data_IF_173446898790
#
_entry.id   IF_173446898790
#
_cell.length_a   1.000
_cell.length_b   1.000
_cell.length_c   1.000
_cell.angle_alpha   90.00
_cell.angle_beta   90.00
_cell.angle_gamma   90.00
#
_symmetry.space_group_name_H-M   'P 1'
#
loop_
_entity.id
_entity.type
_entity.pdbx_description
1 polymer ?
#
# COMPACT_ATOMS: atom_id res chain seq x y z
N UNK A 1 30.84 -18.16 54.06
CA UNK A 1 31.01 -16.95 53.22
C UNK A 1 30.69 -16.86 51.60
N UNK A 2 29.46 -16.27 51.61
CA UNK A 2 28.84 -16.45 50.01
C UNK A 2 29.86 -15.07 49.16
N UNK A 3 30.35 -16.22 48.20
CA UNK A 3 31.51 -14.80 47.36
C UNK A 3 30.52 -14.34 46.41
N UNK A 4 30.01 -12.74 47.10
CA UNK A 4 29.04 -12.26 46.13
C UNK A 4 29.86 -11.84 44.59
N UNK A 5 29.31 -13.05 43.38
CA UNK A 5 29.64 -12.73 42.30
C UNK A 5 29.16 -11.43 42.21
N UNK A 6 30.01 -9.82 41.62
CA UNK A 6 29.39 -8.92 41.07
C UNK A 6 29.15 -9.40 39.64
N UNK A 7 27.96 -9.45 39.27
CA UNK A 7 27.51 -9.18 37.60
C UNK A 7 27.93 -7.77 37.08
N UNK A 8 29.02 -8.00 36.01
CA UNK A 8 29.65 -6.57 35.39
C UNK A 8 28.34 -6.49 34.34
N UNK A 9 27.60 -5.63 34.05
CA UNK A 9 27.14 -5.01 32.73
C UNK A 9 28.42 -4.66 31.93
N UNK A 10 27.95 -4.92 31.16
CA UNK A 10 28.31 -4.49 29.74
C UNK A 10 28.14 -3.18 29.33
N UNK A 11 29.12 -2.26 29.03
CA UNK A 11 29.11 -0.68 28.89
C UNK A 11 28.99 -0.35 27.43
N UNK A 12 28.64 -1.29 26.78
CA UNK A 12 27.36 -1.04 25.36
C UNK A 12 26.16 -1.58 25.30
N UNK A 13 25.16 -0.84 24.96
CA UNK A 13 23.51 -1.44 25.09
C UNK A 13 23.75 -2.09 23.26
N UNK A 14 23.05 -2.88 23.53
CA UNK A 14 23.12 -3.80 22.14
C UNK A 14 21.85 -3.00 21.32
N UNK A 15 22.27 -2.70 20.39
CA UNK A 15 21.55 -1.71 19.68
C UNK A 15 20.43 -2.80 18.61
N UNK A 16 19.16 -2.70 18.18
CA UNK A 16 18.53 -3.07 17.22
C UNK A 16 19.23 -2.38 15.57
N UNK A 17 19.31 -3.92 15.23
CA UNK A 17 20.15 -3.88 13.96
C UNK A 17 19.33 -2.54 12.94
N UNK A 18 19.79 -1.59 12.43
CA UNK A 18 19.12 -0.59 11.62
C UNK A 18 18.15 -1.43 10.86
N UNK A 19 16.64 -1.29 11.00
CA UNK A 19 15.80 -1.70 10.00
C UNK A 19 15.41 0.20 9.02
N UNK A 20 16.16 -0.24 7.87
CA UNK A 20 16.49 1.09 6.92
C UNK A 20 14.98 0.89 6.26
N UNK A 21 14.03 1.55 6.21
CA UNK A 21 12.80 1.58 5.27
C UNK A 21 12.80 1.08 3.98
N UNK A 22 12.72 0.46 2.98
CA UNK A 22 12.67 -0.03 1.72
C UNK A 22 11.84 0.42 0.97
N UNK A 23 10.99 1.59 1.64
CA UNK A 23 10.09 2.56 0.73
C UNK A 23 10.36 4.19 0.24
N UNK A 24 11.45 4.35 0.97
CA UNK A 24 12.07 5.80 0.86
C UNK A 24 12.34 5.95 -0.39
N UNK A 25 11.65 7.32 -0.89
CA UNK A 25 11.56 8.10 -2.79
C UNK A 25 11.18 6.71 -3.37
N UNK A 26 10.75 5.48 -2.89
CA UNK A 26 9.33 4.83 -4.09
C UNK A 26 8.13 4.65 -3.96
N UNK A 27 7.64 5.93 -3.07
CA UNK A 27 6.27 6.38 -3.38
C UNK A 27 6.06 8.06 -3.40
N UNK A 28 5.32 8.23 -3.99
CA UNK A 28 4.65 9.72 -4.48
C UNK A 28 4.79 10.94 -3.01
N UNK A 29 5.20 11.72 -3.23
CA UNK A 29 5.19 12.63 -2.33
C UNK A 29 4.72 14.39 -2.82
N UNK A 30 4.19 13.92 -4.23
CA UNK A 30 3.75 15.00 -4.62
C UNK A 30 2.81 15.69 -4.09
N UNK A 31 1.42 14.59 -3.35
CA UNK A 31 0.06 15.58 -2.87
C UNK A 31 1.26 15.70 -1.11
N UNK A 32 0.91 16.82 -0.21
CA UNK A 32 0.65 17.37 0.77
C UNK A 32 -0.48 17.31 1.28
N UNK A 33 -0.47 16.45 2.12
CA UNK A 33 -1.79 16.69 3.17
C UNK A 33 -1.11 17.78 4.52
N UNK A 34 -1.68 18.74 4.19
CA UNK A 34 -1.52 19.94 5.37
C UNK A 34 -2.31 19.89 6.49
N UNK A 35 -2.35 19.04 7.40
CA UNK A 35 -4.00 19.96 8.13
C UNK A 35 -5.19 19.30 7.77
N UNK A 36 -6.06 19.21 8.90
CA UNK A 36 -7.47 18.47 8.38
C UNK A 36 -7.42 17.00 8.70
N UNK A 37 -8.66 16.55 8.08
CA UNK A 37 -9.15 15.51 8.27
C UNK A 37 -8.99 14.47 6.98
N UNK A 38 -8.07 15.06 6.07
CA UNK A 38 -7.84 14.37 4.67
C UNK A 38 -7.73 15.32 3.62
N UNK A 39 -7.68 14.94 2.25
CA UNK A 39 -7.69 15.86 0.80
C UNK A 39 -8.06 15.17 -0.27
N UNK A 40 -8.89 16.13 -0.62
CA UNK A 40 -9.47 15.25 -2.15
C UNK A 40 -8.36 15.62 -3.33
N UNK A 41 -7.82 14.45 -3.82
CA UNK A 41 -7.18 14.80 -5.26
C UNK A 41 -7.94 14.66 -6.11
N UNK A 42 -8.02 15.89 -7.05
CA UNK A 42 -8.97 16.27 -8.29
C UNK A 42 -8.07 15.39 -9.73
N UNK A 43 -8.67 14.98 -10.20
CA UNK A 43 -8.42 14.48 -11.66
C UNK A 43 -9.14 15.04 -13.10
N UNK A 44 -8.50 15.30 -14.12
CA UNK A 44 -8.89 15.65 -15.62
C UNK A 44 -9.86 14.35 -15.90
N UNK A 45 -10.73 14.48 -16.81
CA UNK A 45 -11.33 13.12 -17.72
C UNK A 45 -11.15 13.23 -18.68
N UNK A 46 -10.26 12.38 -19.79
CA UNK A 46 -10.13 13.36 -20.85
C UNK A 46 -10.97 12.81 -21.49
N UNK A 47 -11.41 13.48 -22.71
CA UNK A 47 -12.52 13.90 -23.94
C UNK A 47 -12.21 12.86 -24.95
N UNK A 48 -13.07 11.60 -25.13
CA UNK A 48 -12.39 11.12 -26.37
C UNK A 48 -12.23 12.02 -27.63
N UNK A 49 -11.75 11.23 -28.75
CA UNK A 49 -11.39 12.25 -30.24
C UNK A 49 -12.50 11.86 -30.85
N UNK A 50 -13.30 13.29 -31.66
CA UNK A 50 -13.72 12.81 -32.49
C UNK A 50 -13.37 12.97 -33.82
N UNK A 51 -14.08 12.50 -35.08
CA UNK A 51 -13.93 12.94 -36.26
C UNK A 51 -13.77 14.53 -36.54
N UNK A 52 -13.12 15.20 -37.61
CA UNK A 52 -12.69 15.83 -38.34
C UNK A 52 -13.92 15.99 -39.41
N UNK A 53 -14.78 17.02 -39.13
CA UNK A 53 -15.93 16.95 -40.40
C UNK A 53 -15.52 17.87 -41.52
N UNK A 54 -15.08 17.95 -42.07
CA UNK A 54 -14.76 19.12 -43.55
C UNK A 54 -16.13 19.47 -44.38
N UNK A 55 -16.89 18.65 -44.37
CA UNK A 55 -17.98 19.10 -45.17
C UNK A 55 -19.23 19.65 -44.01
N UNK A 56 -18.81 20.05 -42.59
CA UNK A 56 -19.88 20.42 -42.10
C UNK A 56 -19.58 21.72 -42.00
N UNK A 57 -20.96 22.48 -41.51
CA UNK A 57 -20.84 24.29 -41.59
C UNK A 57 -20.69 25.03 -40.07
N UNK A 58 -20.97 23.90 -39.29
CA UNK A 58 -20.78 24.16 -37.96
C UNK A 58 -20.21 22.70 -36.95
N UNK A 59 -19.38 22.90 -36.11
CA UNK A 59 -19.06 22.07 -35.34
C UNK A 59 -18.07 21.06 -36.09
N UNK A 60 -17.32 21.71 -36.64
CA UNK A 60 -16.80 20.55 -37.46
C UNK A 60 -15.24 19.52 -36.71
N UNK A 61 -15.36 19.83 -35.88
CA UNK A 61 -13.86 19.18 -34.69
C UNK A 61 -15.21 18.72 -33.44
N UNK A 62 -16.44 18.35 -33.52
CA UNK A 62 -17.45 17.57 -33.26
C UNK A 62 -18.16 18.43 -32.22
N UNK A 63 -19.19 18.21 -31.31
CA UNK A 63 -19.99 18.70 -30.19
C UNK A 63 -19.38 19.24 -28.85
N UNK A 64 -18.74 20.59 -28.49
CA UNK A 64 -18.32 20.60 -27.29
C UNK A 64 -18.95 20.20 -26.57
N UNK A 65 -18.06 19.37 -25.66
CA UNK A 65 -18.15 19.22 -24.41
C UNK A 65 -17.36 19.49 -23.35
N UNK A 66 -17.85 19.93 -22.10
CA UNK A 66 -17.42 20.31 -21.68
C UNK A 66 -16.43 19.38 -20.44
N UNK A 67 -15.21 19.45 -20.28
CA UNK A 67 -14.13 18.57 -19.27
C UNK A 67 -14.63 18.10 -18.10
N UNK A 68 -14.95 17.16 -17.31
CA UNK A 68 -15.28 16.70 -16.23
C UNK A 68 -14.36 16.10 -15.62
N UNK A 69 -14.50 16.43 -14.64
CA UNK A 69 -12.99 15.82 -13.27
C UNK A 69 -13.71 14.99 -12.36
N UNK A 70 -13.11 14.03 -11.51
CA UNK A 70 -13.13 12.67 -10.94
C UNK A 70 -12.13 13.52 -9.47
N UNK A 71 -12.86 12.97 -8.48
CA UNK A 71 -12.20 13.63 -7.32
C UNK A 71 -12.44 12.29 -6.65
N UNK A 72 -10.88 12.20 -5.30
CA UNK A 72 -10.86 10.77 -4.91
C UNK A 72 -11.02 11.44 -3.30
N UNK A 73 -11.36 11.31 -2.20
CA UNK A 73 -10.53 11.42 -0.46
C UNK A 73 -10.22 10.51 -0.42
N UNK A 74 -8.64 11.40 0.36
CA UNK A 74 -8.09 10.63 1.14
C UNK A 74 -7.83 11.13 2.38
N UNK A 75 -8.57 10.61 3.61
CA UNK A 75 -8.45 10.86 4.99
C UNK A 75 -6.83 10.07 5.40
N UNK A 76 -6.84 10.31 6.81
CA UNK A 76 -5.57 9.52 7.34
C UNK A 76 -6.25 8.57 8.26
N UNK A 77 -5.35 7.16 7.99
CA UNK A 77 -5.35 5.93 8.04
C UNK A 77 -5.15 5.82 9.58
N UNK A 78 -4.06 6.04 10.33
CA UNK A 78 -3.64 5.72 11.52
C UNK A 78 -2.99 7.07 12.21
N UNK A 79 -3.04 7.20 13.57
CA UNK A 79 -2.77 8.00 14.43
C UNK A 79 -2.09 7.21 15.59
N UNK A 80 -0.78 7.26 15.75
CA UNK A 80 -0.11 6.38 16.62
C UNK A 80 1.04 7.01 17.49
N UNK A 81 1.15 6.47 18.52
CA UNK A 81 2.00 7.16 19.07
C UNK A 81 2.06 6.05 20.57
N UNK A 82 3.51 6.13 21.36
CA UNK A 82 4.09 5.92 22.27
C UNK A 82 4.43 6.88 23.49
N UNK A 83 4.76 6.12 24.41
CA UNK A 83 5.27 6.83 25.79
C UNK A 83 6.19 6.35 26.29
N UNK A 84 6.97 6.77 26.50
CA UNK A 84 8.46 5.68 27.52
C UNK A 84 9.18 6.46 28.33
N UNK A 85 9.37 6.10 29.54
CA UNK A 85 9.95 6.47 30.78
C UNK A 85 11.08 5.47 31.24
N UNK A 86 12.11 6.48 30.98
CA UNK A 86 13.67 6.15 31.73
C UNK A 86 13.60 6.88 33.74
N UNK A 87 13.85 6.05 34.16
CA UNK A 87 13.68 6.43 35.49
C UNK A 87 15.06 6.68 35.91
N UNK A 88 15.73 7.69 36.84
CA UNK A 88 17.18 8.21 37.20
C UNK A 88 17.37 7.48 37.89
N UNK A 89 16.89 6.80 38.68
CA UNK A 89 17.64 5.73 39.33
C UNK A 89 18.20 4.36 38.53
N UNK A 90 17.09 4.06 37.72
CA UNK A 90 17.53 3.19 36.58
C UNK A 90 18.64 3.32 35.75
N UNK A 91 18.36 4.40 34.78
CA UNK A 91 19.29 5.02 34.40
C UNK A 91 20.66 5.08 34.84
N UNK A 92 21.33 5.22 36.09
CA UNK A 92 22.35 5.25 37.00
C UNK A 92 22.79 4.22 37.10
N UNK A 93 21.62 3.35 37.87
CA UNK A 93 22.17 1.63 38.08
C UNK A 93 22.45 0.75 36.30
N UNK A 94 21.87 1.02 35.91
CA UNK A 94 22.22 0.69 34.20
C UNK A 94 23.46 1.01 33.56
N UNK A 95 24.42 1.87 33.92
CA UNK A 95 25.43 2.68 33.66
C UNK A 95 25.20 3.88 32.34
N UNK A 96 24.26 4.72 32.82
CA UNK A 96 23.79 5.80 31.66
C UNK A 96 23.45 5.37 30.49
N UNK A 97 22.78 3.89 30.18
CA UNK A 97 22.90 3.44 28.68
C UNK A 97 21.83 4.31 28.05
N UNK A 98 20.88 4.24 28.75
CA UNK A 98 19.19 4.34 27.76
C UNK A 98 19.23 5.66 27.97
N UNK A 99 19.68 6.38 27.08
CA UNK A 99 19.71 7.99 26.42
C UNK A 99 18.37 7.70 25.94
N UNK A 100 17.44 9.06 26.16
CA UNK A 100 15.78 9.36 24.79
C UNK A 100 16.39 9.34 23.42
N UNK A 101 17.28 9.33 23.12
CA UNK A 101 17.73 9.38 21.64
C UNK A 101 17.90 7.77 21.46
N UNK A 102 18.75 6.80 22.14
CA UNK A 102 18.85 5.51 22.22
C UNK A 102 17.66 4.53 22.19
N UNK A 103 16.41 4.76 22.99
CA UNK A 103 15.13 4.98 23.15
C UNK A 103 14.40 5.34 22.16
N UNK A 104 14.61 6.31 21.44
CA UNK A 104 14.00 6.61 20.22
C UNK A 104 14.47 5.79 18.65
N UNK A 105 15.82 6.07 18.78
CA UNK A 105 16.43 5.04 17.59
C UNK A 105 15.60 3.51 17.58
N UNK A 106 15.40 2.87 18.86
CA UNK A 106 15.52 1.48 19.15
C UNK A 106 13.72 1.28 18.60
N UNK A 107 12.89 1.95 19.06
CA UNK A 107 11.67 2.02 18.78
C UNK A 107 11.32 2.33 17.24
N UNK A 108 11.81 3.29 16.93
CA UNK A 108 11.46 3.77 15.50
C UNK A 108 12.04 2.42 14.73
N UNK A 109 12.96 1.93 14.84
CA UNK A 109 13.76 1.06 13.69
C UNK A 109 12.69 -0.34 14.44
N UNK A 110 12.22 -0.93 16.08
CA UNK A 110 12.08 -2.38 15.72
C UNK A 110 10.48 -1.96 15.75
N UNK A 111 9.83 -1.01 16.06
CA UNK A 111 8.18 -0.86 15.99
C UNK A 111 7.42 -0.09 14.97
N UNK A 112 8.42 1.26 14.47
CA UNK A 112 7.40 2.27 13.78
C UNK A 112 7.88 1.83 12.49
N UNK A 113 8.63 1.86 12.08
CA UNK A 113 8.84 1.28 10.78
C UNK A 113 8.55 0.27 9.69
N UNK A 114 8.54 -0.73 10.70
CA UNK A 114 7.14 -2.30 10.21
C UNK A 114 6.27 -2.00 10.02
N UNK A 115 5.44 -1.33 11.39
CA UNK A 115 4.41 -0.93 10.99
C UNK A 115 4.05 -0.39 9.81
N UNK A 116 4.73 0.88 9.91
CA UNK A 116 4.36 1.86 8.60
C UNK A 116 4.22 1.06 7.49
N UNK A 117 5.65 -0.01 7.18
CA UNK A 117 5.74 -0.77 5.87
C UNK A 117 4.52 -1.93 5.74
N UNK A 118 3.94 -2.31 6.78
CA UNK A 118 3.08 -3.24 6.99
C UNK A 118 1.38 -2.33 6.36
N UNK A 119 1.13 -1.58 7.02
CA UNK A 119 0.05 -0.77 6.60
C UNK A 119 0.52 -0.71 5.17
N UNK A 120 1.35 0.32 4.59
CA UNK A 120 1.53 0.13 3.27
C UNK A 120 0.79 -0.80 2.88
N UNK A 121 2.03 -1.65 2.47
CA UNK A 121 1.38 -3.38 1.82
C UNK A 121 0.04 -3.60 1.73
N UNK A 122 -0.51 -3.48 3.15
CA UNK A 122 -1.75 -3.69 3.24
C UNK A 122 -2.59 -2.85 2.65
N UNK A 123 -2.41 -1.48 2.61
CA UNK A 123 -3.23 -0.77 1.78
C UNK A 123 -3.47 -1.39 0.07
N UNK A 124 -1.82 -1.16 -0.67
CA UNK A 124 -1.70 -1.56 -1.52
C UNK A 124 -2.47 -2.65 -1.84
N UNK A 125 -2.11 -3.76 -1.17
CA UNK A 125 -3.84 -5.13 -1.54
C UNK A 125 -4.98 -4.49 -1.30
N UNK A 126 -5.59 -3.78 -0.35
CA UNK A 126 -6.77 -3.05 -0.09
C UNK A 126 -7.37 -2.64 -0.98
N UNK A 127 -6.70 -1.68 -1.97
CA UNK A 127 -6.82 -0.70 -2.76
C UNK A 127 -6.26 -0.97 -4.49
N UNK A 128 -5.35 -2.07 -4.26
CA UNK A 128 -5.07 -2.45 -6.42
C UNK A 128 -5.60 -2.30 -7.29
N UNK A 129 -5.32 -1.86 -8.12
CA UNK A 129 -6.08 -1.67 -9.10
C UNK A 129 -6.31 -2.97 -9.75
N UNK A 130 -4.96 -4.27 -9.90
CA UNK A 130 -5.30 -5.43 -10.18
C UNK A 130 -4.98 -6.51 -9.23
N UNK A 131 -5.42 -7.61 -8.79
CA UNK A 131 -5.44 -8.57 -8.07
C UNK A 131 -5.58 -10.26 -9.24
N UNK A 132 -4.15 -10.33 -9.18
CA UNK A 132 -4.49 -12.22 -9.99
C UNK A 132 -4.00 -12.84 -8.66
N UNK A 133 -4.71 -14.02 -9.20
CA UNK A 133 -4.95 -15.27 -7.83
C UNK A 133 -4.35 -16.35 -8.95
N UNK A 134 -3.51 -17.27 -8.06
CA UNK A 134 -2.52 -18.31 -8.61
C UNK A 134 -2.22 -19.21 -7.15
N UNK A 135 -1.28 -20.35 -7.50
CA UNK A 135 -0.67 -21.19 -6.65
C UNK A 135 0.97 -20.27 -6.21
N UNK A 136 1.16 -20.54 -4.45
CA UNK A 136 2.68 -20.41 -4.86
C UNK A 136 3.45 -20.64 -5.75
N UNK A 137 4.13 -19.43 -5.94
CA UNK A 137 4.99 -19.23 -6.65
C UNK A 137 6.35 -20.16 -6.99
N UNK A 138 7.08 -21.15 -8.11
CA UNK A 138 8.20 -21.93 -8.16
C UNK A 138 9.05 -21.13 -9.09
N UNK A 139 10.45 -22.09 -8.46
CA UNK A 139 11.84 -21.25 -9.50
C UNK A 139 11.03 -21.35 -10.62
N UNK A 140 10.51 -22.33 -11.35
CA UNK A 140 10.16 -22.61 -12.58
C UNK A 140 9.65 -20.92 -13.34
N UNK A 141 8.35 -20.64 -12.74
CA UNK A 141 6.86 -19.59 -12.86
C UNK A 141 7.49 -18.33 -12.82
N UNK A 142 8.00 -18.09 -11.90
CA UNK A 142 8.97 -16.89 -10.82
C UNK A 142 8.76 -15.66 -12.10
N UNK A 143 9.89 -16.21 -13.09
CA UNK A 143 10.54 -15.01 -13.84
C UNK A 143 9.24 -14.66 -14.88
N UNK A 144 8.26 -15.42 -15.06
CA UNK A 144 6.83 -15.30 -16.33
C UNK A 144 5.91 -14.89 -15.50
N UNK A 145 5.73 -14.66 -13.96
CA UNK A 145 4.97 -13.73 -13.18
C UNK A 145 5.49 -12.57 -13.10
N UNK A 146 6.68 -12.21 -13.06
CA UNK A 146 7.59 -10.97 -13.10
C UNK A 146 6.85 -10.13 -15.02
N UNK A 147 7.27 -11.05 -15.74
CA UNK A 147 6.84 -10.44 -16.89
C UNK A 147 5.35 -10.25 -17.19
N UNK A 148 4.94 -10.78 -16.71
CA UNK A 148 3.02 -10.33 -16.81
C UNK A 148 3.04 -9.18 -16.24
N UNK A 149 3.23 -9.00 -14.65
CA UNK A 149 3.58 -8.01 -14.34
C UNK A 149 3.70 -6.50 -15.07
N UNK A 150 5.25 -6.47 -15.80
CA UNK A 150 5.42 -5.77 -16.96
C UNK A 150 4.52 -5.62 -18.00
N UNK A 151 4.23 -6.79 -18.49
CA UNK A 151 2.52 -6.35 -19.81
C UNK A 151 1.53 -5.92 -18.98
N UNK A 152 1.16 -5.90 -17.90
CA UNK A 152 -0.18 -6.01 -17.01
C UNK A 152 0.34 -3.82 -17.43
N UNK A 153 1.52 -3.53 -16.69
CA UNK A 153 1.30 -2.36 -16.52
C UNK A 153 1.75 -1.39 -17.66
N UNK A 154 2.29 -1.96 -18.76
CA UNK A 154 2.44 -1.67 -20.40
C UNK A 154 0.87 -1.36 -21.24
N UNK A 155 -0.11 -2.50 -20.73
CA UNK A 155 -1.38 -2.41 -21.48
C UNK A 155 -2.79 -1.57 -20.17
N UNK A 156 -1.75 -1.02 -19.44
CA UNK A 156 -2.16 0.25 -18.51
C UNK A 156 -1.77 1.30 -18.79
N UNK A 157 -1.07 1.29 -19.51
CA UNK A 157 -0.24 2.23 -20.68
C UNK A 157 0.66 3.39 -19.31
N UNK A 158 1.16 2.62 -17.84
CA UNK A 158 1.78 2.78 -17.22
C UNK A 158 3.50 3.61 -17.20
N UNK A 159 3.96 4.56 -16.91
CA UNK A 159 5.47 4.75 -17.28
C UNK A 159 6.09 3.53 -17.40
N UNK A 160 7.80 3.64 -18.14
CA UNK A 160 8.12 1.94 -17.67
C UNK A 160 9.32 2.61 -16.20
N UNK A 161 9.49 3.87 -16.04
CA UNK A 161 10.43 4.71 -14.67
C UNK A 161 9.74 4.37 -13.77
N UNK A 162 10.37 4.09 -12.40
CA UNK A 162 10.24 3.85 -11.12
C UNK A 162 9.25 2.98 -10.54
N UNK A 163 9.14 1.64 -11.13
CA UNK A 163 7.97 0.53 -11.30
C UNK A 163 9.02 -0.38 -10.27
N UNK A 164 8.43 -0.87 -9.05
CA UNK A 164 8.83 -1.44 -7.89
C UNK A 164 8.07 -2.32 -7.86
N UNK A 165 8.67 -3.81 -7.23
CA UNK A 165 8.30 -4.85 -6.59
C UNK A 165 8.67 -5.53 -5.21
N UNK A 166 8.11 -5.59 -4.67
CA UNK A 166 7.82 -6.18 -3.12
C UNK A 166 7.92 -7.73 -3.61
N UNK A 167 9.31 -8.33 -2.56
CA UNK A 167 9.34 -10.22 -2.95
C UNK A 167 9.14 -10.22 -1.53
N UNK A 168 8.81 -11.00 -1.12
CA UNK A 168 9.19 -11.93 0.23
C UNK A 168 10.25 -12.77 0.20
N UNK A 169 11.19 -12.68 1.44
CA UNK A 169 12.08 -13.29 1.16
C UNK A 169 12.18 -14.92 1.08
N UNK A 170 10.92 -15.47 1.54
CA UNK A 170 11.14 -17.47 0.63
C UNK A 170 10.72 -16.87 -0.93
N UNK A 171 9.94 -16.15 -1.41
CA UNK A 171 10.05 -15.58 -3.18
C UNK A 171 11.06 -15.02 -3.25
N UNK A 172 11.57 -14.88 -2.95
CA UNK A 172 13.08 -13.68 -3.66
C UNK A 172 13.84 -14.70 -3.81
N UNK A 173 14.41 -15.73 -3.27
CA UNK A 173 15.35 -17.02 -3.07
C UNK A 173 14.84 -18.05 -4.44
N UNK A 174 13.48 -18.12 -4.27
CA UNK A 174 13.19 -18.80 -6.08
C UNK A 174 13.49 -17.76 -7.33
N UNK A 175 13.56 -16.86 -7.39
CA UNK A 175 14.08 -15.90 -8.28
C UNK A 175 15.72 -15.68 -8.42
N UNK A 176 16.11 -16.05 -7.15
CA UNK A 176 18.03 -16.46 -7.42
C UNK A 176 18.24 -17.39 -8.03
N UNK A 177 17.17 -18.90 -7.24
CA UNK A 177 17.49 -19.82 -8.05
C UNK A 177 17.49 -19.70 -9.24
N UNK A 178 16.07 -19.56 -10.15
CA UNK A 178 15.91 -18.97 -11.12
C UNK A 178 17.11 -18.83 -12.18
N UNK A 179 17.58 -17.23 -11.52
CA UNK A 179 18.64 -16.57 -12.27
C UNK A 179 20.05 -17.41 -12.23
N UNK A 180 20.10 -17.64 -11.50
CA UNK A 180 21.16 -18.90 -11.33
C UNK A 180 21.25 -20.16 -12.50
N UNK A 181 20.38 -20.63 -12.62
CA UNK A 181 19.71 -21.81 -13.57
C UNK A 181 20.22 -21.62 -15.09
N UNK A 182 19.78 -19.64 -15.59
CA UNK A 182 20.57 -19.13 -16.86
C UNK A 182 21.94 -19.12 -16.85
N UNK A 183 22.84 -19.02 -17.76
CA UNK A 183 23.91 -19.71 -18.21
C UNK A 183 24.67 -18.33 -18.15
N UNK A 184 23.85 -17.52 -18.45
CA UNK A 184 23.92 -15.74 -18.70
C UNK A 184 23.96 -14.29 -17.46
N UNK A 185 23.98 -15.04 -16.19
CA UNK A 185 23.74 -13.63 -15.24
C UNK A 185 24.89 -13.67 -14.82
N UNK A 186 25.38 -11.99 -15.21
CA UNK A 186 26.72 -11.24 -14.42
C UNK A 186 26.98 -11.58 -12.99
N UNK A 187 28.02 -12.62 -12.31
CA UNK A 187 28.18 -13.31 -11.00
C UNK A 187 28.05 -11.56 -10.17
N UNK A 188 27.92 -10.35 -10.35
CA UNK A 188 28.06 -9.43 -10.05
C UNK A 188 26.69 -8.91 -9.49
N UNK A 189 25.87 -9.21 -9.90
CA UNK A 189 24.27 -9.45 -9.41
C UNK A 189 23.95 -10.63 -8.45
N UNK A 190 24.42 -11.75 -8.10
CA UNK A 190 24.25 -12.65 -7.01
C UNK A 190 25.48 -12.30 -5.97
N UNK A 191 26.33 -11.69 -6.60
CA UNK A 191 27.33 -11.80 -4.81
C UNK A 191 26.69 -10.65 -3.93
N UNK A 192 26.05 -9.23 -4.37
CA UNK A 192 25.63 -8.10 -3.60
C UNK A 192 24.17 -8.22 -2.90
N UNK A 193 23.89 -9.69 -2.87
CA UNK A 193 22.51 -10.00 -2.30
C UNK A 193 21.35 -8.92 -2.86
N UNK A 194 21.51 -7.83 -3.76
CA UNK A 194 20.60 -6.94 -3.88
C UNK A 194 19.99 -7.69 -5.64
N UNK A 195 18.98 -7.84 -5.85
CA UNK A 195 18.36 -8.21 -7.37
C UNK A 195 18.05 -6.59 -7.70
N UNK A 196 18.47 -5.60 -8.51
CA UNK A 196 18.68 -4.47 -8.59
C UNK A 196 17.52 -4.37 -9.50
N UNK A 197 17.34 -5.16 -10.36
CA UNK A 197 16.56 -4.77 -11.76
C UNK A 197 16.03 -5.84 -12.43
N UNK A 198 15.00 -6.73 -12.29
CA UNK A 198 14.36 -7.42 -13.66
C UNK A 198 13.58 -6.75 -14.54
N UNK A 199 14.10 -6.74 -15.82
CA UNK A 199 13.30 -5.91 -17.15
C UNK A 199 12.76 -4.69 -16.40
N UNK A 200 12.00 -4.41 -16.57
CA UNK A 200 11.67 -2.85 -16.02
C UNK A 200 11.57 -2.70 -14.25
N UNK A 201 11.38 -3.91 -13.83
CA UNK A 201 11.08 -3.82 -12.52
C UNK A 201 12.40 -3.56 -11.68
N UNK A 202 11.87 -2.39 -10.25
CA UNK A 202 13.54 -2.35 -9.38
C UNK A 202 12.56 -3.52 -7.91
N UNK A 203 13.25 -4.54 -8.20
CA UNK A 203 13.30 -6.19 -7.06
C UNK A 203 13.47 -5.27 -5.42
N UNK A 204 12.93 -5.18 -4.78
CA UNK A 204 13.13 -5.52 -3.39
C UNK A 204 12.45 -6.35 -2.36
N UNK A 205 13.37 -6.89 -1.71
CA UNK A 205 13.16 -8.03 -1.01
C UNK A 205 12.82 -7.32 0.44
N UNK A 206 11.97 -7.62 0.90
CA UNK A 206 10.87 -7.51 2.15
C UNK A 206 10.90 -8.85 3.10
N UNK A 207 10.61 -8.54 4.23
CA UNK A 207 10.24 -9.84 5.39
C UNK A 207 9.32 -10.26 5.00
N UNK A 208 8.84 -11.57 5.05
CA UNK A 208 7.42 -12.36 4.89
C UNK A 208 6.47 -11.96 5.44
N UNK A 209 6.92 -11.53 6.81
CA UNK A 209 5.87 -10.70 7.84
C UNK A 209 5.35 -9.75 7.33
N UNK A 210 6.11 -8.36 6.53
CA UNK A 210 5.68 -7.27 5.83
C UNK A 210 4.44 -7.43 4.75
N UNK A 211 4.13 -8.28 4.30
CA UNK A 211 3.35 -8.83 3.49
C UNK A 211 1.91 -9.36 3.84
N UNK A 212 0.82 -9.19 3.43
CA UNK A 212 -0.23 -9.68 4.06
C UNK A 212 0.02 -11.26 3.90
N UNK A 213 -1.03 -12.23 4.51
CA UNK A 213 -0.62 -13.75 4.48
C UNK A 213 -1.46 -14.14 3.16
N UNK A 214 -0.59 -15.29 2.49
CA UNK A 214 -0.82 -15.50 1.44
C UNK A 214 -0.84 -14.57 -0.10
N UNK A 215 0.21 -13.20 0.46
CA UNK A 215 0.60 -12.30 -0.77
C UNK A 215 1.74 -12.89 -1.09
N UNK A 216 1.79 -12.90 -2.59
CA UNK A 216 3.53 -13.72 -3.33
C UNK A 216 3.96 -12.22 -3.40
N UNK A 217 3.44 -11.37 -4.24
CA UNK A 217 4.02 -10.31 -4.94
C UNK A 217 3.00 -9.46 -5.02
N UNK A 218 3.91 -8.36 -4.86
CA UNK A 218 3.18 -6.51 -4.28
C UNK A 218 3.37 -5.40 -5.68
N UNK A 219 3.52 -5.39 -6.92
CA UNK A 219 4.49 -4.31 -7.35
C UNK A 219 3.21 -3.14 -7.80
N UNK A 220 4.45 -1.99 -8.09
CA UNK A 220 3.81 -0.81 -7.64
C UNK A 220 4.46 0.10 -8.91
N UNK A 221 3.77 1.48 -9.17
CA UNK A 221 5.06 2.37 -9.54
C UNK A 221 4.67 3.39 -8.83
N UNK A 222 5.85 4.23 -8.97
CA UNK A 222 5.77 5.66 -8.06
C UNK A 222 4.29 6.41 -7.52
N UNK A 223 3.92 6.75 -8.94
CA UNK A 223 2.96 7.65 -8.78
C UNK A 223 1.47 6.96 -8.52
N UNK A 224 1.41 5.68 -8.28
CA UNK A 224 0.48 5.13 -8.33
C UNK A 224 -0.20 4.44 -6.58
N UNK A 225 1.26 5.14 -5.73
CA UNK A 225 1.60 4.63 -4.35
C UNK A 225 1.88 5.57 -3.66
N UNK A 226 0.83 6.33 -2.83
CA UNK A 226 1.04 7.23 -2.01
C UNK A 226 1.08 7.59 -0.84
N UNK A 227 2.18 7.68 -0.24
CA UNK A 227 2.37 8.16 1.54
C UNK A 227 2.75 8.76 2.27
N UNK A 228 1.97 9.67 2.83
CA UNK A 228 2.19 11.00 3.78
C UNK A 228 1.92 10.92 5.35
N UNK A 229 2.72 11.92 5.88
CA UNK A 229 2.89 11.90 6.75
C UNK A 229 2.35 13.29 7.68
N UNK A 230 1.45 13.93 7.89
CA UNK A 230 1.13 14.75 8.68
C UNK A 230 1.94 15.23 10.12
N UNK A 231 1.95 14.43 11.03
CA UNK A 231 2.69 14.13 12.24
C UNK A 231 3.60 13.09 12.51
N UNK A 232 5.34 13.71 12.29
CA UNK A 232 5.82 12.73 13.09
C UNK A 232 7.17 13.08 13.76
N UNK A 233 6.54 13.41 15.07
CA UNK A 233 7.28 14.14 15.83
C UNK A 233 7.89 13.52 17.33
N UNK A 234 8.65 13.62 17.55
CA UNK A 234 9.42 12.80 19.46
C UNK A 234 9.51 14.00 19.84
N UNK A 235 9.12 13.87 21.33
CA UNK A 235 9.14 14.99 22.37
C UNK A 235 10.05 14.28 23.87
N UNK A 236 10.96 15.23 23.93
CA UNK A 236 11.40 15.13 25.36
C UNK A 236 11.42 15.60 26.72
N UNK A 237 10.42 15.02 27.90
CA UNK A 237 10.54 15.80 28.69
C UNK A 237 11.70 15.39 29.55
N UNK A 238 12.59 16.81 30.56
CA UNK A 238 13.34 16.17 31.59
C UNK A 238 12.47 16.51 32.96
N UNK A 239 12.29 15.35 33.74
CA UNK A 239 11.72 15.69 35.17
C UNK A 239 9.73 16.28 34.92
N UNK A 240 9.44 15.55 34.03
CA UNK A 240 7.68 15.85 34.12
C UNK A 240 7.12 15.58 35.30
N UNK A 241 5.83 16.04 35.40
CA UNK A 241 5.64 15.70 36.98
C UNK A 241 5.10 14.64 37.08
N UNK A 242 5.61 14.01 38.22
CA UNK A 242 4.79 12.40 38.61
C UNK A 242 6.10 11.46 38.11
N UNK A 243 7.20 11.81 37.38
CA UNK A 243 8.53 11.23 36.93
C UNK A 243 9.29 12.13 37.30
N UNK A 244 10.49 10.93 37.80
CA UNK A 244 11.56 11.34 38.53
C UNK A 244 12.73 10.76 37.01
N UNK A 245 13.01 11.34 36.10
CA UNK A 245 13.43 10.88 35.16
C UNK A 245 13.44 11.48 33.22
N UNK A 246 13.43 10.71 32.43
CA UNK A 246 13.11 11.69 31.02
C UNK A 246 11.65 10.78 31.01
N UNK A 247 11.01 11.58 30.21
CA UNK A 247 9.65 10.66 29.58
C UNK A 247 9.92 11.02 27.83
N UNK A 248 10.04 10.14 27.01
CA UNK A 248 9.93 10.56 25.63
C UNK A 248 8.35 9.99 25.12
N UNK A 249 8.08 11.29 24.39
CA UNK A 249 7.01 10.74 23.68
C UNK A 249 6.69 10.93 22.33
N UNK A 250 6.38 9.90 21.02
CA UNK A 250 6.68 9.89 19.77
C UNK A 250 5.13 9.67 19.59
N UNK A 251 4.70 10.69 18.58
CA UNK A 251 3.60 10.55 17.56
C UNK A 251 3.80 10.43 16.48
N UNK A 252 2.94 9.89 15.45
CA UNK A 252 2.52 9.61 13.78
C UNK A 252 1.61 9.13 13.68
N UNK A 253 1.50 10.32 12.75
CA UNK A 253 -0.15 10.15 12.14
C UNK A 253 0.27 10.22 10.20
N UNK A 254 -0.51 9.51 9.91
CA UNK A 254 -0.13 8.92 8.39
C UNK A 254 -1.21 8.42 7.42
N UNK A 255 -1.20 8.39 6.43
CA UNK A 255 -1.72 7.55 5.08
C UNK A 255 -0.94 6.71 4.47
N UNK A 256 -1.38 5.63 3.94
CA UNK A 256 -0.92 4.75 2.81
C UNK A 256 -2.14 4.75 1.80
N UNK A 257 -2.27 5.43 0.29
CA UNK A 257 -3.02 5.20 -0.35
C UNK A 257 -3.06 4.55 -1.91
N UNK A 258 -3.97 4.55 -2.43
CA UNK A 258 -3.31 4.22 -3.89
C UNK A 258 -4.66 5.29 -5.08
N UNK A 259 -3.66 5.89 -5.98
CA UNK A 259 -4.19 7.25 -6.32
C UNK A 259 -5.25 6.78 -7.60
N UNK A 260 -6.27 6.79 -7.64
CA UNK A 260 -7.42 6.16 -8.44
C UNK A 260 -7.18 6.45 -10.05
N UNK A 261 -6.43 7.22 -10.38
CA UNK A 261 -6.28 7.59 -11.75
C UNK A 261 -5.42 6.61 -12.07
N UNK A 262 -4.26 6.52 -11.38
CA UNK A 262 -3.13 5.36 -11.89
C UNK A 262 -3.37 4.00 -11.46
N UNK A 263 -4.31 3.49 -10.70
CA UNK A 263 -4.80 2.36 -9.83
C UNK A 263 -4.01 1.25 -10.72
N UNK A 264 -4.05 1.07 -12.16
CA UNK A 264 -3.31 0.01 -13.18
C UNK A 264 -1.73 0.09 -12.55
N UNK A 265 -1.26 0.91 -12.49
CA UNK A 265 0.00 0.50 -11.82
C UNK A 265 -0.13 0.13 -10.27
N UNK A 266 -0.66 -0.31 -9.53
CA UNK A 266 -0.54 -1.61 -8.69
C UNK A 266 -1.51 -2.57 -9.08
N UNK A 267 -0.52 -3.73 -9.20
CA UNK A 267 -0.38 -5.61 -8.99
C UNK A 267 -0.06 -6.30 -7.67
N UNK A 268 -0.96 -7.13 -7.95
CA UNK A 268 -0.91 -7.70 -6.58
C UNK A 268 -0.86 -9.40 -7.59
N UNK A 269 -0.12 -10.45 -6.53
CA UNK A 269 0.01 -11.70 -6.95
C UNK A 269 -0.51 -12.33 -5.87
N UNK A 270 -1.58 -13.18 -5.53
CA UNK A 270 -1.59 -13.90 -4.39
C UNK A 270 -2.75 -15.06 -4.62
N UNK A 271 -2.40 -15.98 -3.19
CA UNK A 271 -3.53 -17.05 -3.46
C UNK A 271 -4.97 -16.91 -3.48
N UNK A 272 -5.96 -17.50 -3.96
CA UNK A 272 -7.16 -17.16 -4.34
C UNK A 272 -7.66 -17.29 -2.68
N UNK A 273 -7.36 -17.72 -1.48
CA UNK A 273 -7.86 -17.43 -0.18
C UNK A 273 -7.45 -15.96 0.35
N UNK A 274 -6.34 -15.33 -0.55
CA UNK A 274 -6.07 -13.93 0.47
C UNK A 274 -7.10 -12.89 -0.63
N UNK A 275 -7.41 -13.31 -1.98
CA UNK A 275 -8.35 -12.21 -2.32
C UNK A 275 -10.00 -12.02 -2.18
N UNK A 276 -10.32 -11.22 -1.65
CA UNK A 276 -12.04 -11.07 -1.28
C UNK A 276 -12.92 -12.02 -2.18
N UNK A 277 -13.80 -12.31 -2.02
CA UNK A 277 -14.65 -13.05 -2.99
C UNK A 277 -15.55 -11.76 -3.65
N UNK A 278 -16.28 -11.58 -5.16
CA UNK A 278 -16.45 -10.62 -5.51
C UNK A 278 -18.30 -10.41 -5.29
N UNK A 279 -18.57 -9.18 -4.86
CA UNK A 279 -19.91 -9.21 -5.39
C UNK A 279 -20.79 -9.26 -6.25
N UNK A 280 -21.96 -10.17 -5.95
CA UNK A 280 -23.35 -9.78 -7.61
C UNK A 280 -23.89 -8.83 -7.58
N UNK A 281 -24.79 -8.91 -8.59
CA UNK A 281 -25.88 -7.65 -8.60
C UNK A 281 -26.94 -8.57 -9.74
N UNK A 282 -27.91 -8.43 -9.47
CA UNK A 282 -28.85 -8.59 -10.84
C UNK A 282 -29.05 -7.28 -12.03
N UNK A 283 -30.20 -7.82 -12.84
CA UNK A 283 -29.96 -6.40 -13.52
C UNK A 283 -30.98 -5.71 -12.95
N UNK A 284 -32.29 -5.61 -11.79
CA UNK A 284 -33.35 -5.54 -11.72
C UNK A 284 -32.17 -4.70 -10.41
N UNK A 285 -30.72 -4.64 -10.25
CA UNK A 285 -30.15 -3.67 -9.32
C UNK A 285 -29.67 -4.30 -7.87
N UNK A 286 -30.30 -5.74 -7.69
CA UNK A 286 -30.37 -6.00 -6.08
C UNK A 286 -28.68 -6.42 -6.14
N UNK A 287 -28.17 -5.94 -5.24
CA UNK A 287 -26.49 -6.53 -4.75
C UNK A 287 -26.76 -7.47 -3.70
N UNK A 288 -25.80 -8.26 -4.24
CA UNK A 288 -25.78 -9.27 -3.21
C UNK A 288 -24.04 -8.96 -2.51
N UNK A 289 -23.80 -8.74 -1.45
CA UNK A 289 -22.27 -8.71 -0.74
C UNK A 289 -21.45 -10.07 -1.38
N UNK A 290 -20.13 -9.64 -1.69
CA UNK A 290 -19.06 -10.69 -1.31
C UNK A 290 -19.11 -11.63 0.16
N UNK A 291 -19.23 -12.86 -0.38
CA UNK A 291 -18.89 -14.22 0.80
C UNK A 291 -17.99 -13.38 1.90
N UNK A 292 -18.73 -13.54 2.97
CA UNK A 292 -17.91 -12.87 4.57
C UNK A 292 -17.03 -11.77 3.98
N UNK A 293 -17.31 -10.71 3.36
CA UNK A 293 -17.35 -9.29 3.33
C UNK A 293 -17.14 -8.76 4.60
N UNK A 294 -16.21 -7.69 5.15
CA UNK A 294 -16.74 -6.74 6.17
C UNK A 294 -17.74 -5.77 5.47
N UNK A 295 -17.58 -5.30 4.09
CA UNK A 295 -18.34 -4.26 3.84
C UNK A 295 -18.14 -4.32 2.13
N UNK A 296 -19.01 -3.85 1.08
CA UNK A 296 -19.07 -3.44 -0.31
C UNK A 296 -19.41 -2.25 -0.65
N UNK A 297 -18.39 -1.84 -1.24
CA UNK A 297 -18.85 -0.07 -1.57
C UNK A 297 -19.43 -0.24 -3.10
N UNK A 298 -20.70 0.10 -3.88
CA UNK A 298 -21.27 0.50 -4.77
C UNK A 298 -21.12 1.88 -5.64
N UNK A 299 -21.17 1.86 -6.85
CA UNK A 299 -21.47 3.37 -7.34
C UNK A 299 -22.59 3.23 -8.67
N UNK A 300 -23.68 4.24 -8.88
CA UNK A 300 -24.70 3.82 -10.12
C UNK A 300 -24.43 5.08 -11.34
N UNK A 301 -23.18 5.51 -10.69
CA UNK A 301 -22.64 6.66 -11.88
C UNK A 301 -21.37 5.71 -12.74
N UNK A 302 -21.21 4.87 -12.93
CA UNK A 302 -20.15 3.87 -13.57
C UNK A 302 -18.64 4.32 -13.07
N UNK A 303 -18.52 5.22 -12.65
CA UNK A 303 -17.16 5.05 -11.42
C UNK A 303 -16.84 4.09 -10.63
N UNK A 304 -15.22 3.75 -10.25
CA UNK A 304 -14.59 3.16 -9.43
C UNK A 304 -14.94 3.20 -8.38
N UNK A 305 -15.80 2.34 -7.32
CA UNK A 305 -16.05 2.10 -6.06
C UNK A 305 -14.72 2.33 -5.29
N UNK A 306 -13.55 2.10 -5.69
CA UNK A 306 -12.67 1.58 -4.92
C UNK A 306 -12.35 3.52 -4.58
N UNK A 307 -12.04 4.69 -5.61
CA UNK A 307 -11.94 5.27 -5.31
C UNK A 307 -13.06 6.70 -5.66
N UNK A 308 -14.32 6.44 -6.05
CA UNK A 308 -14.95 7.35 -5.98
C UNK A 308 -15.71 7.84 -4.76
N UNK A 309 -16.03 9.19 -4.41
CA UNK A 309 -16.61 9.85 -3.29
C UNK A 309 -18.15 9.41 -3.44
N UNK A 310 -18.46 9.36 -5.11
CA UNK A 310 -19.89 8.99 -4.52
C UNK A 310 -20.00 7.43 -4.21
N UNK A 311 -19.59 6.71 -3.88
CA UNK A 311 -19.18 5.29 -3.12
C UNK A 311 -20.13 5.11 -2.25
N UNK A 312 -21.15 4.52 -2.11
CA UNK A 312 -21.82 4.18 -1.12
C UNK A 312 -21.44 2.84 -0.37
N UNK A 313 -21.12 2.81 1.11
CA UNK A 313 -20.65 1.72 1.82
C UNK A 313 -21.94 0.54 2.39
N UNK A 314 -22.05 -0.16 2.23
CA UNK A 314 -23.10 -1.70 2.59
C UNK A 314 -22.53 -2.40 2.91
N UNK A 315 -23.06 -3.10 4.00
CA UNK A 315 -22.62 -4.52 4.96
C UNK A 315 -23.61 -6.09 4.70
N UNK A 316 -24.56 -5.37 3.98
CA UNK A 316 -25.53 -6.29 3.37
C UNK A 316 -26.44 -6.22 2.19
N UNK A 317 -26.79 -7.30 1.90
CA UNK A 317 -27.33 -6.98 0.38
C UNK A 317 -28.43 -6.34 0.62
N UNK A 318 -28.74 -5.18 -0.69
CA UNK A 318 -29.61 -3.80 -1.05
C UNK A 318 -30.07 -3.90 -2.29
N UNK A 319 -30.84 -3.25 -2.52
CA UNK A 319 -31.34 -2.73 -3.37
C UNK A 319 -31.44 -1.36 -4.11
N UNK A 320 -30.41 -0.09 -4.47
CA UNK A 320 -30.60 0.89 -4.51
C UNK A 320 -31.53 1.39 -5.30
N UNK A 321 -32.25 2.95 -4.96
CA UNK A 321 -33.28 2.89 -6.18
C UNK A 321 -32.10 3.57 -7.53
N UNK A 322 -32.35 3.29 -8.40
CA UNK A 322 -31.43 3.11 -10.04
C UNK A 322 -32.14 3.66 -10.86
N UNK A 323 -31.89 3.83 -12.06
CA UNK A 323 -32.70 4.06 -13.47
C UNK A 323 -32.05 2.90 -14.29
N UNK A 324 -32.90 2.48 -15.51
CA UNK A 324 -32.86 1.62 -16.33
C UNK A 324 -31.60 2.20 -17.09
N UNK A 325 -30.15 1.54 -17.28
CA UNK A 325 -29.12 2.21 -17.92
C UNK A 325 -28.25 2.67 -16.69
N UNK A 326 -28.20 2.78 -15.66
CA UNK A 326 -27.27 2.83 -14.97
C UNK A 326 -26.26 1.91 -14.98
N UNK A 327 -25.27 2.02 -14.85
CA UNK A 327 -23.43 1.40 -14.69
C UNK A 327 -23.61 0.89 -12.90
N UNK A 328 -24.00 -0.12 -12.74
CA UNK A 328 -23.79 -0.24 -11.44
C UNK A 328 -22.38 -0.91 -11.21
N UNK A 329 -21.70 -0.42 -10.72
CA UNK A 329 -19.94 -1.14 -10.27
C UNK A 329 -20.12 -1.28 -8.66
N UNK A 330 -19.84 -2.44 -8.37
CA UNK A 330 -18.97 -2.85 -7.13
C UNK A 330 -18.08 -3.74 -6.72
N UNK A 331 -17.63 -3.71 -5.79
CA UNK A 331 -16.24 -4.17 -5.13
C UNK A 331 -16.47 -4.47 -3.45
N UNK A 332 -16.40 -5.20 -3.02
CA UNK A 332 -15.91 -6.24 -1.25
C UNK A 332 -15.01 -6.24 -0.80
N UNK A 333 -14.62 -5.88 0.17
CA UNK A 333 -13.79 -5.40 1.29
C UNK A 333 -13.94 -6.45 2.26
N UNK A 334 -12.46 -6.90 3.26
CA UNK A 334 -12.34 -7.77 4.35
C UNK A 334 -11.01 -7.32 4.54
N UNK A 335 -10.83 -7.08 5.87
CA UNK A 335 -9.62 -6.64 6.64
C UNK A 335 -8.79 -8.21 6.79
N UNK A 336 -7.46 -7.56 6.28
CA UNK A 336 -6.28 -9.09 5.34
C UNK A 336 -6.44 -9.62 4.57
N UNK A 337 -7.56 -9.02 3.79
CA UNK A 337 -7.18 -9.72 1.97
C UNK A 337 -7.16 -8.64 1.24
N UNK A 338 -6.99 -9.24 0.00
CA UNK A 338 -6.91 -8.32 -1.29
C UNK A 338 -8.13 -7.65 -1.84
N UNK A 339 -8.56 -6.94 -2.03
CA UNK A 339 -9.82 -6.09 -2.22
C UNK A 339 -10.06 -7.16 -4.03
N UNK A 340 -11.50 -7.62 -3.95
CA UNK A 340 -11.93 -7.98 -5.11
C UNK A 340 -12.09 -7.70 -5.85
N UNK A 341 -12.54 -8.30 -7.38
CA UNK A 341 -12.54 -7.27 -8.69
C UNK A 341 -13.77 -6.75 -8.11
N UNK A 342 -13.59 -5.60 -9.57
CA UNK A 342 -14.84 -4.86 -9.72
C UNK A 342 -16.00 -5.72 -10.69
N UNK A 343 -16.93 -5.76 -9.65
CA UNK A 343 -18.03 -5.83 -10.84
C UNK A 343 -18.79 -4.75 -11.45
N UNK A 344 -19.39 -4.92 -12.63
CA UNK A 344 -20.03 -4.55 -13.32
C UNK A 344 -21.41 -4.55 -13.66
N UNK A 345 -22.44 -4.27 -13.47
CA UNK A 345 -23.91 -4.47 -14.38
C UNK A 345 -24.49 -3.21 -14.67
N UNK A 346 -24.90 -3.30 -15.72
CA UNK A 346 -25.87 -2.34 -16.39
C UNK A 346 -27.80 -2.63 -15.95
N UNK A 347 -27.99 -1.69 -15.35
CA UNK A 347 -29.36 -1.53 -14.50
C UNK A 347 -30.41 -1.67 -15.79
N UNK A 348 -31.43 -2.48 -15.43
CA UNK A 348 -32.74 -2.42 -16.16
C UNK A 348 -33.76 -1.70 -15.50
N UNK A 349 -35.10 -1.47 -15.89
CA UNK A 349 -36.11 -0.93 -15.32
C UNK A 349 -36.96 -2.29 -14.65
#
# INVERSE_FOLDING_TARGET
MAINLVQKYHDKLVKALEYASNLAGKTTDEYKLDGGEGVYLTSIDPISLSNYNKAATSNRYGTPTEVQDTQQYIGWDYDKSYPATVDKSNYQDGGYLKTAGAVIEEQNNEVVAPFIEQDFYTKLCSNAGKVVTGNAPSSSDILSRLTAIEAAFKNARIPKADRYVAVPTTVFQLIRHSLTSLDNVTDKMLIKGVVGKIGTLNVIEVADSDLPTDVYLVAWQKKSALRAFDIKEAKVHQDPPGINGILVEFRVRGVAAVVGKYSGGVYIDCKSTAKQANPSATAAGVITVGSSSDYTKYTLDGSDPRYSTTAVKITSGTTPTHTAGDVLKMVSYKAGKCVSDVVSVTTTS
#
